data_IF_389291125822
#
_entry.id   IF_389291125822
#
_cell.length_a   1.000
_cell.length_b   1.000
_cell.length_c   1.000
_cell.angle_alpha   90.00
_cell.angle_beta   90.00
_cell.angle_gamma   90.00
#
_symmetry.space_group_name_H-M   'P 1'
#
loop_
_entity.id
_entity.type
_entity.pdbx_description
1 polymer ?
#
# COMPACT_ATOMS: atom_id res chain seq x y z
N UNK A 1 -21.37 -3.34 -32.58
CA UNK A 1 -20.85 -3.26 -31.36
C UNK A 1 -19.53 -2.61 -31.53
N UNK A 2 -19.50 -1.01 -30.92
CA UNK A 2 -18.70 -0.55 -31.03
C UNK A 2 -17.52 -0.32 -29.83
N UNK A 3 -16.54 -1.03 -30.24
CA UNK A 3 -14.94 -1.26 -29.40
C UNK A 3 -14.91 -0.13 -28.98
N UNK A 4 -15.20 0.43 -27.86
CA UNK A 4 -14.59 2.10 -27.44
C UNK A 4 -13.51 1.97 -27.07
N UNK A 5 -12.30 2.13 -27.72
CA UNK A 5 -10.99 1.40 -27.13
C UNK A 5 -10.64 2.99 -26.67
N UNK A 6 -11.18 2.82 -25.46
CA UNK A 6 -10.88 4.60 -24.58
C UNK A 6 -9.19 4.12 -24.33
N UNK A 7 -8.26 5.07 -24.81
CA UNK A 7 -6.56 5.19 -24.80
C UNK A 7 -6.45 5.88 -23.47
N UNK A 8 -5.88 5.30 -22.49
CA UNK A 8 -5.80 6.02 -21.07
C UNK A 8 -4.25 7.08 -21.63
N UNK A 9 -4.44 8.02 -21.03
CA UNK A 9 -3.63 9.09 -21.36
C UNK A 9 -2.29 9.14 -20.58
N UNK A 10 -2.66 8.79 -19.22
CA UNK A 10 -1.48 8.69 -18.39
C UNK A 10 -2.26 7.80 -17.49
N UNK A 11 -1.40 6.78 -17.37
CA UNK A 11 -1.38 5.74 -16.07
C UNK A 11 0.05 7.00 -14.74
N UNK A 12 -0.69 7.50 -13.88
CA UNK A 12 0.68 7.75 -12.77
C UNK A 12 0.66 6.90 -11.55
N UNK A 13 1.51 6.02 -11.71
CA UNK A 13 2.07 5.19 -10.81
C UNK A 13 2.22 5.67 -9.25
N UNK A 14 1.96 5.85 -8.54
CA UNK A 14 1.72 6.21 -6.90
C UNK A 14 2.65 5.21 -6.64
N UNK A 15 4.03 5.45 -6.32
CA UNK A 15 4.80 4.23 -5.88
C UNK A 15 4.08 4.56 -4.10
N UNK A 16 3.60 3.83 -3.75
CA UNK A 16 3.03 4.28 -2.14
C UNK A 16 4.33 3.68 -1.28
N UNK A 17 4.81 5.34 -1.21
CA UNK A 17 5.64 5.76 0.11
C UNK A 17 4.78 6.07 1.07
N UNK A 18 4.85 4.80 2.35
CA UNK A 18 4.26 4.73 2.97
C UNK A 18 3.56 5.78 3.91
N UNK A 19 3.97 6.72 3.93
CA UNK A 19 4.31 7.98 4.88
C UNK A 19 3.65 9.21 4.51
N UNK A 20 1.92 8.99 4.00
CA UNK A 20 1.46 10.56 4.03
C UNK A 20 0.12 10.19 4.89
N UNK A 21 0.08 10.66 5.98
CA UNK A 21 -0.89 11.19 6.80
C UNK A 21 -0.89 12.31 7.38
N UNK A 22 -1.86 13.01 6.76
CA UNK A 22 -1.56 14.62 7.18
C UNK A 22 -2.97 15.05 6.62
N UNK A 23 -4.19 15.13 6.92
CA UNK A 23 -5.41 15.96 6.52
C UNK A 23 -5.12 17.03 7.63
N UNK A 24 -4.66 18.00 7.64
CA UNK A 24 -5.30 19.46 8.30
C UNK A 24 -6.59 19.98 7.13
N UNK A 25 -7.79 19.48 7.62
CA UNK A 25 -8.63 20.90 6.95
C UNK A 25 -8.45 22.12 7.82
N UNK A 26 -7.44 23.28 7.37
CA UNK A 26 -6.98 24.27 7.34
C UNK A 26 -7.89 25.41 7.00
N UNK A 27 -8.54 26.88 7.47
CA UNK A 27 -9.20 27.67 6.75
C UNK A 27 -8.24 28.48 5.88
N UNK A 28 -8.54 28.76 4.46
CA UNK A 28 -7.66 29.80 4.04
C UNK A 28 -7.42 31.24 4.78
N UNK A 29 -6.44 31.51 4.69
CA UNK A 29 -6.02 32.74 5.55
C UNK A 29 -4.60 32.67 6.23
N UNK A 30 -3.75 31.46 6.60
CA UNK A 30 -2.92 31.93 7.84
C UNK A 30 -1.41 31.42 6.60
N UNK A 31 -0.62 32.45 6.73
CA UNK A 31 0.82 31.92 6.44
C UNK A 31 1.56 30.69 7.64
N UNK A 32 1.87 29.38 5.90
CA UNK A 32 2.26 28.34 6.71
C UNK A 32 3.59 28.93 7.03
N UNK A 33 4.15 28.40 7.98
CA UNK A 33 5.55 28.49 8.43
C UNK A 33 6.04 27.03 7.58
N UNK A 34 7.25 27.88 7.01
CA UNK A 34 8.02 26.63 6.31
C UNK A 34 8.77 25.75 6.82
N UNK A 35 7.90 24.83 7.98
CA UNK A 35 8.83 24.28 8.86
C UNK A 35 8.84 23.08 7.62
N UNK A 36 10.36 22.41 7.68
CA UNK A 36 10.28 21.49 6.80
C UNK A 36 9.14 20.03 6.87
N UNK A 37 9.09 19.63 6.15
CA UNK A 37 8.27 18.20 6.31
C UNK A 37 9.08 17.78 6.80
N UNK A 38 8.88 17.00 7.90
CA UNK A 38 9.45 15.69 8.42
C UNK A 38 10.02 14.53 6.99
N UNK A 39 11.16 14.65 6.46
CA UNK A 39 10.78 13.73 5.44
C UNK A 39 11.55 12.73 6.17
N UNK A 40 10.48 11.37 6.71
CA UNK A 40 11.47 10.36 7.16
C UNK A 40 12.50 9.69 6.48
N UNK A 41 13.96 9.73 6.14
CA UNK A 41 14.31 9.27 5.45
C UNK A 41 14.10 7.83 6.21
N UNK A 42 15.00 6.76 5.28
CA UNK A 42 16.03 5.47 5.64
C UNK A 42 16.83 5.36 6.59
N UNK A 43 17.88 6.68 6.95
CA UNK A 43 18.96 6.30 7.16
C UNK A 43 18.63 7.70 8.21
N UNK A 44 17.96 8.04 9.42
CA UNK A 44 17.68 8.40 10.34
C UNK A 44 18.64 7.36 11.54
N UNK A 45 20.01 8.67 12.01
CA UNK A 45 20.62 7.50 13.08
C UNK A 45 20.24 7.44 14.47
N UNK A 46 18.82 8.00 14.57
CA UNK A 46 18.02 7.91 15.68
C UNK A 46 17.10 6.66 15.62
N UNK A 47 16.80 6.12 14.29
CA UNK A 47 16.14 4.61 14.17
C UNK A 47 17.16 3.60 14.83
N UNK A 48 18.10 3.70 14.61
CA UNK A 48 19.32 2.30 15.21
C UNK A 48 18.48 2.60 17.40
N UNK A 49 18.42 3.58 17.54
CA UNK A 49 17.83 3.77 19.22
C UNK A 49 16.31 3.12 19.30
N UNK A 50 16.14 2.70 18.47
CA UNK A 50 14.12 2.34 17.95
C UNK A 50 14.63 0.65 17.58
N UNK A 51 15.56 0.29 17.14
CA UNK A 51 15.27 -1.15 16.72
C UNK A 51 14.87 -1.78 17.40
N UNK A 52 14.15 -2.91 17.14
CA UNK A 52 14.02 -3.94 18.39
C UNK A 52 14.53 -5.26 17.15
N UNK A 53 15.46 -5.95 17.89
CA UNK A 53 16.18 -7.58 17.91
C UNK A 53 15.68 -8.65 17.53
N UNK A 54 15.28 -9.22 16.04
CA UNK A 54 14.73 -10.35 16.37
C UNK A 54 15.44 -11.23 17.30
N UNK A 55 14.71 -12.38 17.86
CA UNK A 55 15.68 -13.22 18.94
C UNK A 55 15.42 -14.70 18.31
N UNK A 56 13.69 -14.29 17.72
CA UNK A 56 13.20 -16.16 17.44
C UNK A 56 12.03 -15.61 16.45
N UNK A 57 11.97 -16.18 15.27
CA UNK A 57 10.56 -16.65 14.72
C UNK A 57 10.06 -17.89 14.32
N UNK A 58 8.58 -17.84 14.44
CA UNK A 58 7.88 -19.21 13.95
C UNK A 58 6.73 -18.66 13.42
N UNK A 59 6.94 -19.44 12.43
CA UNK A 59 5.12 -19.84 11.41
C UNK A 59 4.36 -20.38 12.57
N UNK A 60 2.94 -19.54 13.21
CA UNK A 60 2.12 -19.25 13.94
C UNK A 60 1.09 -20.27 13.46
N UNK A 61 0.82 -19.60 11.93
CA UNK A 61 -0.38 -19.84 10.87
C UNK A 61 0.40 -19.73 9.82
N UNK A 62 -0.04 -20.44 8.78
CA UNK A 62 0.14 -20.65 7.36
C UNK A 62 -1.17 -20.85 6.27
N UNK A 63 -1.50 -19.66 5.33
CA UNK A 63 -2.66 -19.41 4.54
C UNK A 63 -2.06 -19.79 3.11
N UNK A 64 -3.65 -19.27 2.63
CA UNK A 64 -3.15 -19.58 0.92
C UNK A 64 -2.94 -18.21 0.58
N UNK A 65 -2.39 -17.19 1.24
CA UNK A 65 -2.48 -15.60 0.83
C UNK A 65 -1.59 -15.40 1.66
N UNK A 66 -1.71 -15.19 2.75
CA UNK A 66 -0.79 -14.78 4.12
C UNK A 66 -0.06 -15.18 4.88
N UNK A 67 0.57 -15.47 5.76
CA UNK A 67 1.33 -16.16 6.74
C UNK A 67 1.27 -15.57 8.00
N UNK A 68 1.03 -15.79 9.12
CA UNK A 68 1.03 -15.64 10.69
C UNK A 68 1.85 -16.04 10.84
N UNK A 69 3.10 -15.19 11.72
CA UNK A 69 4.60 -15.38 12.32
C UNK A 69 4.25 -14.78 13.93
N UNK A 70 4.91 -15.36 15.00
CA UNK A 70 4.95 -15.08 16.05
C UNK A 70 6.69 -14.69 16.25
N UNK A 71 7.10 -13.51 16.45
CA UNK A 71 8.42 -13.19 17.09
C UNK A 71 8.85 -13.03 18.26
N UNK A 72 9.89 -13.43 19.14
CA UNK A 72 10.53 -12.58 20.28
C UNK A 72 11.54 -11.49 19.74
N UNK A 73 11.11 -10.69 20.62
CA UNK A 73 11.83 -9.86 20.33
C UNK A 73 12.81 -9.06 21.67
N UNK A 74 14.16 -8.76 21.13
CA UNK A 74 14.41 -7.52 22.03
C UNK A 74 14.35 -6.06 22.13
N UNK A 75 13.77 -5.10 23.15
CA UNK A 75 13.61 -3.83 22.97
C UNK A 75 14.53 -3.19 22.76
N UNK A 76 14.81 -1.95 23.08
CA UNK A 76 16.09 -0.93 22.96
C UNK A 76 16.51 -0.79 24.20
N UNK A 77 15.37 -0.91 25.57
CA UNK A 77 15.85 -1.09 27.13
C UNK A 77 16.20 -2.45 27.85
N UNK A 78 16.67 -3.13 26.48
CA UNK A 78 16.56 -4.73 26.89
C UNK A 78 15.45 -6.21 27.58
N UNK A 79 14.43 -5.33 27.50
CA UNK A 79 13.04 -5.90 27.75
C UNK A 79 13.05 -7.11 26.49
N UNK A 80 12.38 -7.97 26.39
CA UNK A 80 11.68 -8.86 25.57
C UNK A 80 10.34 -8.75 25.73
N UNK A 81 9.85 -9.02 24.64
CA UNK A 81 8.54 -9.07 23.80
C UNK A 81 8.06 -9.65 22.79
N UNK A 82 6.92 -9.74 22.48
CA UNK A 82 6.47 -10.79 21.38
C UNK A 82 5.55 -9.63 20.09
N UNK A 83 5.53 -9.95 19.00
CA UNK A 83 5.15 -9.73 18.15
C UNK A 83 4.77 -10.45 17.03
N UNK A 84 3.03 -10.13 17.36
CA UNK A 84 2.44 -11.38 15.60
C UNK A 84 2.28 -10.32 14.58
N UNK A 85 3.30 -10.43 13.43
CA UNK A 85 3.00 -10.26 12.15
C UNK A 85 2.21 -11.06 10.81
N UNK A 86 1.80 -10.29 10.16
CA UNK A 86 1.76 -10.82 9.33
C UNK A 86 2.40 -10.71 7.80
N UNK A 87 2.72 -11.91 7.27
CA UNK A 87 4.12 -12.09 6.29
C UNK A 87 3.03 -11.86 4.79
N UNK A 88 2.67 -10.86 4.07
CA UNK A 88 1.99 -10.93 3.04
C UNK A 88 3.27 -10.61 1.42
N UNK A 89 2.64 -11.21 0.19
CA UNK A 89 4.00 -10.68 -0.60
C UNK A 89 3.59 -9.74 -1.19
N UNK A 90 2.73 -8.46 -0.84
CA UNK A 90 2.65 -7.41 -1.43
C UNK A 90 1.02 -6.95 -2.38
N UNK A 91 1.29 -6.00 -2.39
CA UNK A 91 0.20 -5.71 -3.46
C UNK A 91 0.41 -4.34 -4.73
N UNK A 92 0.24 -4.01 -5.76
CA UNK A 92 -0.15 -2.66 -6.16
C UNK A 92 -1.63 -2.44 -6.64
N UNK A 93 -1.68 -1.04 -6.28
CA UNK A 93 -3.03 -0.15 -6.54
C UNK A 93 -2.41 0.41 -7.80
N UNK A 94 -3.97 0.91 -8.73
CA UNK A 94 -3.20 1.88 -9.66
C UNK A 94 -4.49 3.02 -10.04
N UNK A 95 -3.98 4.31 -9.80
CA UNK A 95 -5.09 5.34 -10.16
C UNK A 95 -4.91 5.86 -11.42
N UNK A 96 -5.96 5.23 -12.15
CA UNK A 96 -6.53 5.40 -13.98
C UNK A 96 -7.30 6.53 -13.96
N UNK A 97 -6.55 7.35 -14.79
CA UNK A 97 -7.51 8.46 -15.57
C UNK A 97 -7.87 8.39 -17.08
N UNK A 98 -9.53 8.32 -17.05
CA UNK A 98 -9.97 8.34 -18.59
C UNK A 98 -9.17 9.71 -19.30
N UNK A 99 -9.04 9.67 -20.49
CA UNK A 99 -8.59 11.19 -21.25
C UNK A 99 -9.92 12.23 -20.67
N UNK A 100 -11.34 11.47 -20.22
CA UNK A 100 -11.91 12.84 -19.81
C UNK A 100 -11.58 13.32 -18.66
N UNK A 101 -10.53 12.86 -17.62
CA UNK A 101 -10.92 13.25 -16.63
C UNK A 101 -11.37 12.39 -15.29
N UNK A 102 -11.75 11.28 -15.68
CA UNK A 102 -12.26 10.29 -14.82
C UNK A 102 -11.71 9.10 -14.13
N UNK A 103 -11.78 8.75 -13.12
CA UNK A 103 -11.21 7.89 -12.36
C UNK A 103 -11.78 6.87 -12.69
N UNK A 104 -11.24 5.86 -12.77
CA UNK A 104 -11.58 4.29 -13.09
C UNK A 104 -11.56 3.62 -11.73
N UNK A 105 -12.85 3.10 -11.18
CA UNK A 105 -13.10 2.45 -10.08
C UNK A 105 -13.65 1.04 -10.28
N UNK A 106 -13.55 0.28 -9.40
CA UNK A 106 -14.20 -1.33 -9.23
C UNK A 106 -15.05 -1.54 -8.43
N UNK A 107 -15.69 -2.22 -8.83
CA UNK A 107 -16.80 -2.51 -7.30
C UNK A 107 -16.60 -4.01 -6.55
N UNK A 108 -16.23 -4.44 -4.99
CA UNK A 108 -16.08 -5.47 -4.82
C UNK A 108 -16.88 -6.05 -3.83
N UNK A 109 -17.26 -7.01 -3.64
CA UNK A 109 -17.83 -7.29 -2.48
C UNK A 109 -16.96 -8.28 -1.72
N UNK A 110 -16.32 -7.37 0.03
CA UNK A 110 -15.41 -7.49 0.61
C UNK A 110 -16.53 -8.43 1.82
N UNK A 111 -15.79 -9.27 2.15
CA UNK A 111 -16.72 -10.50 2.96
C UNK A 111 -16.44 -10.44 4.26
N UNK A 112 -15.18 -9.46 4.83
CA UNK A 112 -14.77 -9.46 5.92
C UNK A 112 -15.28 -8.26 6.33
N UNK A 113 -16.45 -7.52 5.83
CA UNK A 113 -16.75 -6.20 6.31
C UNK A 113 -18.19 -6.50 5.56
N UNK A 114 -18.59 -7.54 5.24
CA UNK A 114 -20.00 -7.83 4.63
C UNK A 114 -20.93 -6.88 4.08
N UNK A 115 -19.80 -6.30 2.76
CA UNK A 115 -20.40 -5.39 1.88
C UNK A 115 -20.17 -5.12 0.10
N UNK A 116 -20.46 -4.11 -0.44
CA UNK A 116 -19.77 -3.80 -1.75
C UNK A 116 -19.13 -3.02 -1.71
N UNK A 117 -17.71 -2.48 -1.98
CA UNK A 117 -16.61 -1.36 -1.66
C UNK A 117 -16.49 -0.95 -2.83
N UNK A 118 -16.43 0.57 -3.21
CA UNK A 118 -15.86 0.77 -4.55
C UNK A 118 -14.40 1.24 -4.07
N UNK A 119 -13.75 0.76 -5.16
CA UNK A 119 -12.15 1.01 -4.88
C UNK A 119 -11.57 1.15 -5.91
N UNK A 120 -10.19 1.57 -6.04
CA UNK A 120 -9.31 1.83 -7.44
C UNK A 120 -8.60 0.16 -7.72
N UNK A 121 -8.35 -0.23 -9.13
CA UNK A 121 -7.73 -1.34 -9.95
C UNK A 121 -6.61 -1.87 -8.47
N UNK A 122 -6.81 -2.83 -8.25
CA UNK A 122 -5.76 -3.16 -7.16
C UNK A 122 -5.40 -4.93 -7.22
N UNK A 123 -4.38 -5.23 -7.03
CA UNK A 123 -4.06 -6.79 -6.88
C UNK A 123 -2.44 -7.12 -6.04
N UNK A 124 -2.57 -8.33 -5.68
CA UNK A 124 -1.13 -9.13 -5.10
C UNK A 124 -0.22 -9.32 -6.21
N UNK A 125 0.83 -9.01 -5.75
CA UNK A 125 2.15 -9.42 -6.73
C UNK A 125 2.23 -10.68 -6.84
N UNK A 126 2.67 -11.13 -8.04
CA UNK A 126 3.04 -12.78 -8.66
C UNK A 126 4.50 -12.67 -7.77
N UNK A 127 5.58 -13.89 -7.79
CA UNK A 127 6.61 -14.38 -6.94
C UNK A 127 7.65 -13.21 -8.31
N UNK A 128 8.45 -12.56 -7.70
CA UNK A 128 9.46 -11.89 -8.46
C UNK A 128 8.60 -10.65 -9.59
N UNK A 129 7.46 -10.20 -9.42
CA UNK A 129 6.31 -9.40 -10.11
C UNK A 129 7.04 -7.97 -9.56
N UNK A 130 7.46 -7.53 -10.76
CA UNK A 130 7.37 -5.87 -10.91
C UNK A 130 5.99 -4.93 -10.23
N UNK A 131 6.57 -3.99 -9.48
CA UNK A 131 5.07 -3.34 -9.06
C UNK A 131 4.25 -2.67 -10.07
N UNK A 132 5.03 -1.97 -10.76
CA UNK A 132 4.34 -1.45 -12.13
C UNK A 132 3.59 -2.45 -13.38
N UNK A 133 4.25 -3.76 -13.62
CA UNK A 133 3.61 -4.75 -14.50
C UNK A 133 2.62 -5.16 -13.65
N UNK A 134 2.47 -5.33 -12.37
CA UNK A 134 1.09 -6.06 -11.49
C UNK A 134 0.05 -5.19 -11.92
N UNK A 135 0.39 -3.67 -11.23
CA UNK A 135 -0.24 -2.97 -11.49
C UNK A 135 -0.78 -2.38 -12.83
N UNK A 136 -0.41 -2.60 -13.76
CA UNK A 136 -0.57 -2.67 -15.81
C UNK A 136 -1.77 -3.86 -15.95
N UNK A 137 -1.43 -5.13 -15.25
CA UNK A 137 -1.62 -6.77 -15.04
C UNK A 137 -3.06 -6.56 -14.59
N UNK A 138 -3.13 -5.96 -13.31
CA UNK A 138 -4.48 -5.90 -12.38
C UNK A 138 -5.39 -4.91 -13.26
N UNK A 139 -4.73 -3.80 -13.26
CA UNK A 139 -5.93 -2.94 -14.46
C UNK A 139 -6.77 -3.23 -15.42
N UNK A 140 -5.81 -4.44 -16.26
CA UNK A 140 -6.29 -4.68 -16.85
C UNK A 140 -7.33 -6.12 -16.92
N UNK A 141 -7.29 -6.68 -16.06
CA UNK A 141 -7.84 -8.30 -15.81
C UNK A 141 -9.09 -7.42 -14.91
N UNK A 142 -9.03 -6.12 -14.22
CA UNK A 142 -10.48 -5.83 -13.72
C UNK A 142 -11.08 -4.95 -14.63
N UNK A 143 -10.65 -4.15 -15.15
CA UNK A 143 -11.61 -3.30 -16.10
C UNK A 143 -11.38 -3.57 -17.98
N UNK A 144 -10.65 -4.21 -18.31
CA UNK A 144 -10.28 -4.29 -19.22
C UNK A 144 -9.51 -2.80 -20.18
N UNK A 145 -8.99 -2.17 -19.09
CA UNK A 145 -8.08 -1.26 -19.52
C UNK A 145 -7.17 -1.45 -19.96
N UNK A 146 -6.07 -0.64 -20.91
CA UNK A 146 -4.66 -1.36 -21.07
C UNK A 146 -4.10 0.54 -21.23
#
# INVERSE_FOLDING_TARGET
MDEKNEELVDAQIVEEDSRVYGHAEGEPGGEVADEPALVLGDDDPHDVELHEKILSEECAWKGKILDVHRLEVELPNGHRSARDIVRHPGAAAVVALTESGKIVLVRQYRTAIDRVTVEIPAGKLDPGEDPLDCAKRELHEETGFR
#
